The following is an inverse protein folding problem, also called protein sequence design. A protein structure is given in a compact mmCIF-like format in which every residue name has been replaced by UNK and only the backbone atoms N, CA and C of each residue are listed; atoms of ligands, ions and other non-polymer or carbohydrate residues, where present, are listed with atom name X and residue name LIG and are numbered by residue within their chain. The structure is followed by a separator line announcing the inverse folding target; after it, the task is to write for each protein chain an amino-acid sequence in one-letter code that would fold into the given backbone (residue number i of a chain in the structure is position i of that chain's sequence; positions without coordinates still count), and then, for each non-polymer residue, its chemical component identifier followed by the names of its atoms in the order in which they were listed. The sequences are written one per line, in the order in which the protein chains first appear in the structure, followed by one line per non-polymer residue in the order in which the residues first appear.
data_IF_440856475696
#
_entry.id   IF_440856475696
#
_cell.length_a   1.000
_cell.length_b   1.000
_cell.length_c   1.000
_cell.angle_alpha   90.00
_cell.angle_beta   90.00
_cell.angle_gamma   90.00
#
_symmetry.space_group_name_H-M   'P 1'
#
loop_
_entity.id
_entity.type
_entity.pdbx_description
1 polymer ?
#
# COMPACT_ATOMS: atom_id res chain seq x y z
N UNK A 1 6.67 -3.56 2.12
CA UNK A 1 5.51 -3.25 1.33
C UNK A 1 4.29 -3.25 2.45
N UNK A 2 4.14 -5.02 2.60
CA UNK A 2 2.80 -5.77 3.13
C UNK A 2 2.27 -4.34 4.57
N UNK A 3 3.26 -4.10 5.11
CA UNK A 3 2.85 -3.35 6.42
C UNK A 3 2.44 -2.19 6.35
N UNK A 4 3.01 -1.41 5.04
CA UNK A 4 2.24 -0.18 4.38
C UNK A 4 1.15 -0.46 4.24
N UNK A 5 0.57 -1.27 3.15
CA UNK A 5 -0.62 -1.72 2.40
C UNK A 5 -1.40 -1.78 3.87
N UNK A 6 -1.39 -2.59 4.50
CA UNK A 6 -1.92 -3.05 5.72
C UNK A 6 -2.46 -1.59 6.56
N UNK A 7 -1.58 -0.95 6.74
CA UNK A 7 -1.65 0.16 7.67
C UNK A 7 -2.64 1.46 7.29
N UNK A 8 -2.24 1.35 6.05
CA UNK A 8 -3.48 2.02 4.92
C UNK A 8 -4.64 1.29 4.86
N UNK A 9 -4.63 0.82 4.51
CA UNK A 9 -6.28 -0.40 4.65
C UNK A 9 -6.80 -0.02 5.94
N UNK A 10 -6.09 -0.47 6.58
CA UNK A 10 -6.90 -0.51 8.55
C UNK A 10 -7.03 1.56 8.91
N UNK A 11 -5.93 2.27 8.31
CA UNK A 11 -6.53 3.50 8.75
C UNK A 11 -7.57 4.07 7.83
N UNK A 12 -7.68 4.02 6.68
CA UNK A 12 -8.92 4.58 5.68
C UNK A 12 -10.10 4.06 6.10
N UNK A 13 -10.00 1.95 6.71
CA UNK A 13 -11.55 2.12 7.64
C UNK A 13 -11.53 2.79 8.29
N UNK A 14 -11.00 3.12 9.46
CA UNK A 14 -11.49 3.47 10.52
C UNK A 14 -11.81 5.15 10.20
N UNK A 15 -10.87 6.17 9.35
CA UNK A 15 -10.62 7.62 9.34
C UNK A 15 -12.83 7.67 7.97
N UNK A 16 -12.50 6.45 7.32
CA UNK A 16 -13.96 7.12 6.40
C UNK A 16 -14.94 6.26 6.50
N UNK A 17 -14.88 5.69 8.26
CA UNK A 17 -16.03 5.01 8.89
C UNK A 17 -17.67 6.18 8.71
N UNK A 18 -18.44 5.18 8.60
CA UNK A 18 -19.65 6.31 9.22
C UNK A 18 -20.42 5.53 10.60
N UNK A 19 -20.04 6.43 11.43
CA UNK A 19 -19.63 5.70 13.20
C UNK A 19 -20.83 5.89 13.74
N UNK A 20 -22.29 6.49 13.51
CA UNK A 20 -23.18 6.29 13.66
C UNK A 20 -24.19 5.36 12.38
N UNK A 21 -23.85 4.58 12.01
CA UNK A 21 -24.60 3.01 10.84
C UNK A 21 -23.73 1.96 12.10
N UNK A 22 -24.03 1.36 12.43
CA UNK A 22 -24.27 0.05 13.55
C UNK A 22 -23.32 -0.90 12.52
N UNK A 23 -23.39 -1.55 10.95
CA UNK A 23 -22.58 -2.06 10.79
C UNK A 23 -21.35 -2.27 10.54
N UNK A 24 -20.92 -3.38 11.18
CA UNK A 24 -19.30 -3.69 11.65
C UNK A 24 -18.37 -3.42 10.10
N UNK A 25 -17.18 -2.75 10.57
CA UNK A 25 -16.28 -3.09 9.69
C UNK A 25 -16.11 -4.57 9.02
N UNK A 26 -15.72 -5.11 8.27
CA UNK A 26 -15.47 -6.33 7.92
C UNK A 26 -13.97 -6.02 7.10
N UNK A 27 -12.85 -6.71 7.41
CA UNK A 27 -11.96 -7.08 6.30
C UNK A 27 -11.44 -8.36 6.62
N UNK A 28 -11.79 -9.18 5.39
CA UNK A 28 -11.42 -10.39 4.96
C UNK A 28 -9.96 -10.96 4.17
N UNK A 29 -9.72 -11.52 4.08
CA UNK A 29 -8.17 -11.78 3.30
C UNK A 29 -8.65 -13.51 3.19
N UNK A 30 -8.47 -13.65 2.10
CA UNK A 30 -8.43 -14.55 1.47
C UNK A 30 -7.03 -15.14 0.95
N UNK A 31 -7.12 -16.23 -0.16
CA UNK A 31 -5.86 -16.60 -1.09
C UNK A 31 -5.60 -15.46 -1.65
N UNK A 32 -6.93 -14.93 -2.60
CA UNK A 32 -6.76 -14.41 -3.92
C UNK A 32 -6.55 -12.84 -3.75
N UNK A 33 -6.75 -12.61 -1.99
CA UNK A 33 -6.89 -10.83 -2.07
C UNK A 33 -7.33 -9.90 -0.60
N UNK A 34 -7.27 -9.32 -0.17
CA UNK A 34 -7.83 -8.24 1.10
C UNK A 34 -9.16 -7.48 0.87
N UNK A 35 -10.49 -7.92 0.64
CA UNK A 35 -11.11 -7.04 1.28
C UNK A 35 -11.82 -6.58 2.23
N UNK A 36 -12.09 -5.46 1.83
CA UNK A 36 -12.24 -4.06 3.37
C UNK A 36 -13.40 -3.68 3.00
N UNK A 37 -14.05 -3.58 4.11
CA UNK A 37 -15.65 -3.41 3.71
C UNK A 37 -16.28 -2.32 5.33
N UNK A 38 -17.05 -0.98 4.95
CA UNK A 38 -17.29 -0.41 6.12
C UNK A 38 -18.83 0.32 5.68
N UNK A 39 -19.41 0.33 6.67
CA UNK A 39 -20.72 1.28 6.88
C UNK A 39 -19.97 3.06 6.23
N UNK A 40 -21.05 3.19 5.70
CA UNK A 40 -20.40 4.22 4.80
C UNK A 40 -21.61 5.91 4.22
N UNK A 41 -21.33 6.95 3.82
CA UNK A 41 -22.10 8.07 3.55
C UNK A 41 -21.31 8.41 2.65
N UNK A 42 -21.59 8.20 1.41
CA UNK A 42 -20.37 8.62 0.23
C UNK A 42 -20.63 10.63 0.02
N UNK A 43 -19.61 11.21 0.16
CA UNK A 43 -19.78 12.17 -0.76
C UNK A 43 -19.91 12.39 -2.35
N UNK A 44 -19.27 11.65 -2.55
CA UNK A 44 -19.72 11.46 -4.35
C UNK A 44 -19.76 9.85 -4.49
N UNK A 45 -20.47 9.52 -4.39
CA UNK A 45 -20.72 7.76 -4.95
C UNK A 45 -19.97 7.38 -5.73
N UNK A 46 -19.34 6.26 -6.36
CA UNK A 46 -18.50 5.33 -7.48
C UNK A 46 -16.99 5.56 -7.15
N UNK A 47 -16.48 5.16 -8.49
CA UNK A 47 -14.82 4.47 -8.03
C UNK A 47 -13.77 5.48 -7.65
N UNK A 48 -13.05 4.76 -6.87
CA UNK A 48 -12.18 6.40 -6.31
C UNK A 48 -10.75 5.93 -6.87
N UNK A 49 -10.67 6.97 -7.27
CA UNK A 49 -9.11 7.08 -8.69
C UNK A 49 -8.06 7.99 -7.79
N UNK A 50 -6.74 8.14 -8.13
CA UNK A 50 -5.95 9.45 -8.14
C UNK A 50 -6.78 10.69 -8.50
N UNK A 51 -7.30 10.42 -9.67
CA UNK A 51 -7.88 11.91 -9.90
C UNK A 51 -9.38 12.43 -9.10
N UNK A 52 -9.92 11.56 -8.78
CA UNK A 52 -11.14 12.17 -8.25
C UNK A 52 -11.36 11.91 -6.78
N UNK A 53 -10.22 11.37 -5.80
CA UNK A 53 -10.44 11.09 -4.56
C UNK A 53 -10.49 12.66 -3.50
N UNK A 54 -11.24 12.45 -2.88
CA UNK A 54 -10.98 13.61 -1.47
C UNK A 54 -9.94 13.25 -0.73
N UNK A 55 -9.57 14.68 -0.18
CA UNK A 55 -7.98 14.52 0.70
C UNK A 55 -8.50 14.80 2.05
N UNK A 56 -9.91 14.95 2.18
CA UNK A 56 -10.26 15.19 3.47
C UNK A 56 -11.42 13.92 3.99
N UNK A 57 -11.15 13.59 5.31
CA UNK A 57 -11.24 12.64 6.20
C UNK A 57 -12.38 13.06 6.42
N UNK A 58 -13.07 11.62 6.55
CA UNK A 58 -14.38 11.89 7.31
C UNK A 58 -14.72 12.17 8.96
N UNK A 59 -13.83 11.36 9.51
CA UNK A 59 -13.85 11.27 10.70
C UNK A 59 -11.84 12.46 11.18
N UNK A 60 -12.05 13.49 10.77
CA UNK A 60 -10.74 14.21 10.82
C UNK A 60 -10.00 13.83 12.49
N UNK A 61 -10.75 13.74 13.52
CA UNK A 61 -10.05 13.14 15.05
C UNK A 61 -8.99 12.24 14.67
N UNK A 62 -9.83 11.48 14.16
CA UNK A 62 -9.12 9.91 14.47
C UNK A 62 -7.99 10.08 13.14
N UNK A 63 -8.06 10.56 12.23
CA UNK A 63 -6.78 10.93 11.18
C UNK A 63 -6.04 11.61 11.91
N UNK A 64 -6.34 12.35 12.60
CA UNK A 64 -5.40 13.71 13.06
C UNK A 64 -4.20 12.45 14.03
N UNK A 65 -5.26 11.63 15.29
CA UNK A 65 -4.39 11.00 15.94
C UNK A 65 -3.78 9.42 15.24
N UNK A 66 -3.83 9.30 14.00
CA UNK A 66 -3.26 8.24 13.22
C UNK A 66 -1.49 9.06 12.75
N UNK A 67 -1.98 10.18 12.30
CA UNK A 67 -0.56 11.25 12.71
C UNK A 67 0.00 11.21 13.17
N UNK A 68 -0.21 11.72 14.76
CA UNK A 68 0.56 12.25 15.89
C UNK A 68 1.16 10.92 16.58
N UNK A 69 0.31 9.84 16.49
CA UNK A 69 1.43 8.43 16.78
C UNK A 69 2.35 7.91 15.32
N UNK A 70 2.36 8.42 14.55
CA UNK A 70 3.37 8.23 13.16
C UNK A 70 2.79 6.81 12.53
N UNK A 71 1.21 6.88 12.67
CA UNK A 71 0.56 6.09 11.48
C UNK A 71 0.30 6.20 10.16
N UNK A 72 0.09 7.38 10.11
CA UNK A 72 0.11 8.07 8.76
C UNK A 72 0.66 9.38 9.01
N UNK A 73 1.38 9.19 7.28
CA UNK A 73 2.66 10.67 6.62
C UNK A 73 1.83 11.73 7.03
N UNK A 74 0.62 11.92 6.36
CA UNK A 74 0.00 13.17 6.53
C UNK A 74 -2.04 13.23 6.25
N UNK A 75 -2.62 13.88 6.31
CA UNK A 75 -4.26 13.72 6.22
C UNK A 75 -4.26 13.54 4.60
N UNK A 76 -5.34 12.81 4.04
CA UNK A 76 -5.00 12.55 2.56
C UNK A 76 -4.00 11.83 2.19
N UNK A 77 -3.46 11.48 2.48
CA UNK A 77 -2.10 10.65 1.56
C UNK A 77 -2.37 9.01 1.84
N UNK A 78 -3.48 8.36 2.45
CA UNK A 78 -3.94 7.25 2.33
C UNK A 78 -4.00 6.77 0.91
N UNK A 79 -5.02 7.28 0.04
CA UNK A 79 -5.44 7.34 -1.21
C UNK A 79 -4.18 6.90 -1.65
N UNK A 80 -3.72 7.72 -1.97
CA UNK A 80 -2.41 8.06 -3.32
C UNK A 80 -1.03 6.66 -2.78
N UNK A 81 -1.03 6.85 -1.57
CA UNK A 81 0.04 5.41 -0.99
C UNK A 81 -1.20 4.06 -1.10
N UNK A 82 -1.61 3.69 -1.15
CA UNK A 82 -2.41 2.62 -1.84
C UNK A 82 -1.99 2.66 -2.86
N UNK A 83 -2.80 3.45 -4.07
CA UNK A 83 -2.16 3.67 -5.42
C UNK A 83 -0.48 3.35 -5.90
N UNK A 84 0.04 3.77 -4.98
CA UNK A 84 1.56 3.79 -4.78
C UNK A 84 2.35 2.33 -4.80
N UNK A 85 1.86 1.69 -3.46
CA UNK A 85 2.53 0.91 -2.84
C UNK A 85 1.85 -0.77 -3.17
N UNK A 86 0.53 -0.43 -3.42
CA UNK A 86 -0.38 -1.78 -4.10
C UNK A 86 0.26 -2.58 -5.00
N UNK A 87 0.23 -1.88 -5.98
CA UNK A 87 0.84 -2.36 -7.56
C UNK A 87 2.16 -3.10 -7.23
N UNK A 88 2.88 -2.66 -6.30
CA UNK A 88 4.43 -2.93 -5.87
C UNK A 88 4.20 -4.39 -4.70
N UNK A 89 3.14 -4.60 -4.47
CA UNK A 89 2.57 -6.07 -3.26
C UNK A 89 2.53 -6.61 -4.16
N UNK A 90 0.90 -6.14 -5.27
CA UNK A 90 -0.03 -7.49 -5.69
C UNK A 90 0.43 -7.49 -6.97
N UNK A 91 1.38 -6.56 -7.72
CA UNK A 91 1.17 -6.43 -9.03
C UNK A 91 0.00 -6.06 -9.82
N UNK A 92 -1.76 -5.67 -9.14
CA UNK A 92 -2.37 -5.25 -9.74
C UNK A 92 -2.46 -3.81 -8.83
N UNK A 93 -3.23 -2.87 -9.57
CA UNK A 93 -3.82 -1.54 -8.62
C UNK A 93 -5.29 -1.94 -7.83
N UNK A 94 -5.05 -1.33 -6.76
CA UNK A 94 -6.29 -1.45 -5.55
C UNK A 94 -7.52 -1.04 -6.30
N UNK A 95 -8.61 -1.67 -5.72
CA UNK A 95 -10.25 -1.45 -6.46
C UNK A 95 -10.52 -0.77 -4.97
N UNK A 96 -10.92 0.79 -5.39
CA UNK A 96 -11.86 1.41 -4.18
C UNK A 96 -13.25 1.88 -4.42
N UNK A 97 -13.59 1.58 -3.71
CA UNK A 97 -15.42 1.99 -4.67
C UNK A 97 -15.42 2.75 -3.00
N UNK A 98 -16.52 4.01 -3.21
CA UNK A 98 -16.92 5.04 -1.88
C UNK A 98 -18.61 4.88 -2.49
N UNK A 99 -19.26 4.01 -2.11
CA UNK A 99 -20.84 4.28 -2.03
C UNK A 99 -21.25 4.05 -0.71
N UNK A 100 -22.29 3.20 -0.45
CA UNK A 100 -23.29 3.31 0.93
C UNK A 100 -22.10 2.23 1.71
N UNK A 101 -21.35 1.36 1.10
CA UNK A 101 -20.46 1.07 1.53
C UNK A 101 -18.86 0.93 0.96
N UNK A 102 -17.95 1.47 1.81
CA UNK A 102 -16.67 2.16 1.64
C UNK A 102 -16.17 0.77 1.34
N UNK A 103 -15.85 0.65 -0.02
CA UNK A 103 -14.90 -0.83 0.07
C UNK A 103 -13.39 -0.89 -0.77
N UNK A 104 -12.27 -1.23 0.23
CA UNK A 104 -11.23 -1.56 -0.63
C UNK A 104 -10.80 -2.98 -0.75
N UNK A 105 -10.43 -3.09 -2.03
CA UNK A 105 -10.32 -4.41 -2.48
C UNK A 105 -8.59 -4.52 -3.45
N UNK A 106 -7.51 -5.09 -2.80
CA UNK A 106 -6.12 -5.39 -2.93
C UNK A 106 -6.08 -6.55 -2.95
N UNK A 107 -5.49 -7.33 -4.48
CA UNK A 107 -4.88 -8.20 -5.05
C UNK A 107 -3.89 -9.20 -3.80
N UNK A 108 -3.90 -10.68 -3.38
CA UNK A 108 -2.43 -11.01 -3.04
C UNK A 108 -1.50 -10.93 -4.13
N UNK A 109 -0.50 -11.21 -3.11
CA UNK A 109 0.85 -11.23 -4.62
C UNK A 109 1.20 -12.51 -4.90
N UNK A 110 0.77 -12.83 -5.67
CA UNK A 110 1.05 -14.65 -6.27
C UNK A 110 2.39 -14.58 -6.82
N UNK A 111 3.04 -15.21 -6.39
CA UNK A 111 5.09 -15.77 -6.24
C UNK A 111 4.91 -15.84 -7.54
N UNK A 112 4.07 -15.72 -9.14
CA UNK A 112 4.92 -15.48 -9.89
C UNK A 112 4.89 -14.49 -10.51
N UNK A 113 3.56 -13.54 -9.90
CA UNK A 113 3.88 -11.61 -10.54
C UNK A 113 4.93 -11.29 -9.89
N UNK A 114 5.04 -11.33 -8.48
CA UNK A 114 6.67 -11.23 -8.18
C UNK A 114 7.57 -11.49 -9.14
N UNK A 115 7.94 -12.59 -9.08
CA UNK A 115 9.15 -13.08 -10.40
C UNK A 115 9.28 -12.54 -11.73
N UNK A 116 7.93 -12.20 -12.60
CA UNK A 116 7.50 -11.07 -13.70
C UNK A 116 7.58 -9.95 -13.63
N UNK A 117 7.49 -9.28 -12.62
CA UNK A 117 7.89 -7.91 -12.31
C UNK A 117 9.31 -7.86 -11.95
N UNK A 118 9.67 -8.19 -10.96
CA UNK A 118 11.63 -8.49 -11.05
C UNK A 118 11.98 -8.72 -12.42
N UNK A 119 11.53 -9.68 -13.33
CA UNK A 119 12.08 -10.05 -14.60
C UNK A 119 12.24 -8.61 -16.03
N UNK A 120 11.09 -8.06 -15.18
CA UNK A 120 10.45 -6.53 -16.60
C UNK A 120 11.40 -5.83 -16.11
N UNK A 121 12.05 -5.41 -14.32
CA UNK A 121 12.76 -4.36 -14.40
C UNK A 121 14.33 -4.57 -14.39
N UNK A 122 14.26 -5.84 -14.06
CA UNK A 122 15.84 -6.10 -14.59
C UNK A 122 16.12 -6.01 -16.26
N UNK A 123 14.97 -6.69 -17.04
CA UNK A 123 15.07 -6.68 -18.45
C UNK A 123 15.83 -4.77 -18.94
N UNK A 124 14.12 -4.05 -18.07
CA UNK A 124 14.53 -2.47 -18.57
C UNK A 124 15.77 -1.75 -17.74
N UNK A 125 16.51 -2.39 -16.94
CA UNK A 125 18.12 -2.06 -16.50
C UNK A 125 18.85 -2.12 -17.32
N UNK A 126 18.71 -3.71 -17.70
CA UNK A 126 19.75 -4.56 -19.02
C UNK A 126 19.64 -3.53 -20.23
N UNK A 127 18.79 -2.76 -20.59
CA UNK A 127 18.18 -2.16 -21.91
C UNK A 127 19.34 -0.93 -21.41
N UNK A 128 19.23 -0.28 -20.16
CA UNK A 128 20.03 1.04 -20.14
C UNK A 128 21.17 0.54 -20.07
N UNK A 129 22.07 -0.42 -19.85
CA UNK A 129 23.44 -0.78 -19.55
C UNK A 129 23.53 -1.32 -18.05
N UNK A 130 22.51 -1.36 -17.35
CA UNK A 130 22.67 -1.76 -16.07
C UNK A 130 22.34 -3.21 -15.48
N UNK A 131 23.44 -4.04 -15.09
CA UNK A 131 23.60 -5.35 -14.58
C UNK A 131 23.30 -4.95 -13.17
N UNK A 132 22.30 -5.64 -12.83
CA UNK A 132 22.21 -5.62 -11.34
C UNK A 132 22.10 -7.78 -10.63
N UNK A 133 22.46 -7.86 -9.62
CA UNK A 133 22.48 -9.24 -9.64
C UNK A 133 20.95 -9.13 -9.16
N UNK A 134 20.15 -10.88 -8.56
CA UNK A 134 18.89 -10.34 -7.90
C UNK A 134 18.68 -10.06 -6.88
N UNK A 135 20.07 -9.91 -5.72
CA UNK A 135 19.86 -9.68 -4.50
C UNK A 135 19.93 -7.69 -4.66
N UNK A 136 20.70 -7.26 -5.51
CA UNK A 136 20.88 -5.83 -5.52
C UNK A 136 19.85 -5.32 -6.04
N UNK A 137 18.72 -6.07 -7.12
CA UNK A 137 17.24 -5.64 -7.29
C UNK A 137 16.70 -6.00 -6.07
N UNK A 138 16.49 -6.89 -5.58
CA UNK A 138 15.83 -6.58 -4.15
C UNK A 138 15.90 -5.49 -3.19
N UNK A 139 17.07 -5.03 -2.91
CA UNK A 139 17.11 -4.65 -2.32
C UNK A 139 16.98 -2.91 -2.97
N UNK A 140 17.61 -2.57 -4.25
CA UNK A 140 17.02 -1.32 -4.68
C UNK A 140 15.04 -1.33 -5.12
N UNK A 141 14.84 -2.47 -5.02
CA UNK A 141 13.14 -2.55 -4.86
C UNK A 141 12.76 -2.33 -3.32
N UNK A 142 13.36 -2.39 -2.46
CA UNK A 142 12.88 -2.01 -0.94
C UNK A 142 13.65 -0.40 -0.52
N UNK A 143 14.64 0.18 -1.27
CA UNK A 143 14.98 1.66 -0.97
C UNK A 143 13.43 2.09 -2.37
N UNK A 144 13.22 1.69 -3.33
CA UNK A 144 12.39 2.70 -3.82
C UNK A 144 10.34 2.62 -3.28
N UNK A 145 10.81 1.89 -2.37
CA UNK A 145 9.71 1.23 -1.59
C UNK A 145 9.25 2.83 -0.59
N UNK A 146 10.44 2.70 0.21
CA UNK A 146 10.46 3.29 1.21
C UNK A 146 12.33 3.95 1.36
N UNK A 147 12.25 5.59 1.01
CA UNK A 147 13.25 6.03 0.49
C UNK A 147 14.32 5.97 1.60
N UNK A 148 13.42 6.57 3.05
CA UNK A 148 14.01 5.86 4.38
C UNK A 148 14.36 5.29 5.30
N UNK A 149 14.38 4.01 4.31
CA UNK A 149 14.82 2.60 5.08
C UNK A 149 16.15 2.81 5.45
N UNK A 150 16.40 2.29 6.98
CA UNK A 150 17.92 2.01 7.53
C UNK A 150 18.26 0.92 6.86
N UNK A 151 19.47 0.74 6.79
CA UNK A 151 20.68 -0.47 6.53
C UNK A 151 20.45 -1.75 7.56
N UNK A 152 20.03 -1.49 8.79
CA UNK A 152 19.24 -2.55 9.58
C UNK A 152 18.17 -3.05 8.96
N UNK A 153 17.12 -2.71 8.66
CA UNK A 153 15.62 -2.35 8.02
C UNK A 153 15.87 -3.29 6.53
N UNK A 154 17.18 -2.65 5.80
CA UNK A 154 17.36 -3.56 4.71
C UNK A 154 17.85 -4.77 4.96
N UNK A 155 18.50 -4.82 5.53
CA UNK A 155 19.42 -6.29 5.82
C UNK A 155 18.42 -7.23 6.72
N UNK A 156 17.34 -6.80 7.54
CA UNK A 156 16.69 -7.83 7.80
C UNK A 156 15.50 -8.40 6.89
N UNK A 157 14.99 -7.03 5.98
CA UNK A 157 13.84 -7.51 4.88
C UNK A 157 14.07 -8.13 3.64
N UNK A 158 15.39 -8.11 3.57
CA UNK A 158 16.18 -8.64 2.30
C UNK A 158 17.17 -10.03 2.30
N UNK A 159 17.47 -10.43 3.88
CA UNK A 159 18.08 -11.57 3.79
C UNK A 159 19.38 -10.92 3.78
N UNK A 160 20.11 -10.04 3.34
CA UNK A 160 21.30 -9.75 3.15
C UNK A 160 22.30 -9.10 3.81
N UNK A 161 23.35 -9.40 4.08
CA UNK A 161 24.33 -9.10 5.22
C UNK A 161 24.39 -7.52 5.12
N UNK A 162 24.81 -7.26 6.13
CA UNK A 162 24.87 -5.23 6.33
C UNK A 162 26.17 -5.21 5.17
N UNK A 163 27.33 -5.83 5.42
CA UNK A 163 28.65 -5.39 4.55
C UNK A 163 28.16 -5.65 2.91
N UNK A 164 26.84 -5.60 2.79
CA UNK A 164 26.94 -6.23 1.53
C UNK A 164 25.79 -4.81 0.71
N UNK A 165 25.42 -4.05 1.51
CA UNK A 165 24.37 -2.92 1.67
C UNK A 165 25.50 -1.88 1.47
N UNK A 166 26.62 -1.76 1.85
CA UNK A 166 27.87 -0.73 1.45
C UNK A 166 28.22 -0.43 0.48
N UNK A 167 28.17 -0.98 -0.72
CA UNK A 167 29.04 -0.83 -2.42
C UNK A 167 27.86 0.16 -3.36
#
# INVERSE_FOLDING_TARGET
LRDKVFREIIANMLVHREYQNPTPTIIEITRDGINAKNANRPLKAGPVTLANYSRHPKNPHIANFFVQIGRAEHLGSGIRNLYKYTPLYSGVEPKIDDEDIYMVQIGMPHKDIQKDIQKDIQKKLEERGIKLTEKQLIVLLAIAANPAITRSDLSNQCVVPISSVTA
#
